data_IF_820625145018
#
_entry.id   IF_820625145018
#
_cell.length_a   1.000
_cell.length_b   1.000
_cell.length_c   1.000
_cell.angle_alpha   90.00
_cell.angle_beta   90.00
_cell.angle_gamma   90.00
#
_symmetry.space_group_name_H-M   'P 1'
#
loop_
_entity.id
_entity.type
_entity.pdbx_description
1 polymer ?
#
# COMPACT_ATOMS: atom_id res chain seq x y z
N UNK A 1 6.58 -13.59 -4.84
CA UNK A 1 7.57 -12.38 -4.87
C UNK A 1 7.16 -11.69 -6.24
N UNK A 2 6.26 -10.76 -5.53
CA UNK A 2 6.17 -9.87 -7.12
C UNK A 2 7.40 -9.34 -7.73
N UNK A 3 6.91 -9.57 -9.29
CA UNK A 3 8.38 -9.07 -10.15
C UNK A 3 8.44 -7.81 -10.34
N UNK A 4 7.53 -7.16 -9.56
CA UNK A 4 7.82 -5.15 -9.41
C UNK A 4 8.96 -4.86 -8.30
N UNK A 5 9.43 -5.94 -7.49
CA UNK A 5 10.07 -5.73 -6.62
C UNK A 5 11.36 -5.93 -7.03
N UNK A 6 11.91 -6.47 -8.18
CA UNK A 6 13.79 -6.27 -8.75
C UNK A 6 13.56 -5.41 -9.41
N UNK A 7 12.49 -4.76 -10.01
CA UNK A 7 12.38 -3.32 -10.58
C UNK A 7 12.59 -2.17 -9.57
N UNK A 8 12.06 -2.09 -8.97
CA UNK A 8 12.35 -1.68 -7.71
C UNK A 8 13.97 -1.21 -7.22
N UNK A 9 15.00 -2.48 -6.90
CA UNK A 9 16.06 -2.57 -6.98
C UNK A 9 16.61 -2.05 -7.67
N UNK A 10 16.27 -2.54 -9.21
CA UNK A 10 16.97 -1.94 -10.48
C UNK A 10 16.91 -0.20 -10.61
N UNK A 11 15.97 0.22 -10.24
CA UNK A 11 15.37 1.61 -10.34
C UNK A 11 16.22 2.98 -9.32
N UNK A 12 16.30 1.77 -8.21
CA UNK A 12 17.01 2.86 -6.99
C UNK A 12 17.90 2.46 -6.64
N UNK A 13 18.85 1.80 -7.63
CA UNK A 13 20.52 0.56 -7.19
C UNK A 13 21.61 1.91 -7.18
N UNK A 14 21.07 3.00 -7.64
CA UNK A 14 21.82 4.60 -8.54
C UNK A 14 21.57 4.81 -6.49
N UNK A 15 21.34 4.83 -5.77
CA UNK A 15 21.40 5.36 -4.30
C UNK A 15 22.17 4.54 -3.20
N UNK A 16 23.74 5.26 -3.26
CA UNK A 16 24.46 4.78 -2.35
C UNK A 16 23.99 4.62 -0.83
N UNK A 17 24.61 3.66 0.30
CA UNK A 17 23.96 3.60 1.55
C UNK A 17 24.21 4.96 2.27
N UNK A 18 23.45 5.42 3.36
CA UNK A 18 23.61 7.05 3.62
C UNK A 18 24.76 7.04 4.28
N UNK A 19 25.80 8.11 4.40
CA UNK A 19 27.28 8.27 4.78
C UNK A 19 26.88 8.35 6.44
N UNK A 20 25.87 8.67 6.92
CA UNK A 20 25.21 8.74 8.65
C UNK A 20 23.85 7.89 8.46
N UNK A 21 24.07 6.81 9.47
CA UNK A 21 23.32 5.75 9.23
C UNK A 21 22.68 6.09 11.29
N UNK A 22 21.73 6.43 11.21
CA UNK A 22 21.52 6.79 13.25
C UNK A 22 20.46 5.68 12.96
N UNK A 23 20.71 5.14 14.52
CA UNK A 23 19.86 4.18 14.80
C UNK A 23 19.49 4.41 16.22
N UNK A 24 18.26 4.50 16.37
CA UNK A 24 17.33 5.00 17.62
C UNK A 24 17.47 3.91 18.23
N UNK A 25 17.61 4.30 19.48
CA UNK A 25 18.57 3.82 20.73
C UNK A 25 17.53 3.57 21.63
N UNK A 26 16.08 3.70 21.46
CA UNK A 26 14.82 2.52 21.78
C UNK A 26 14.22 1.86 21.11
N UNK A 27 14.23 2.48 19.54
CA UNK A 27 13.50 1.78 18.79
C UNK A 27 14.44 0.22 18.27
N UNK A 28 15.78 0.23 18.39
CA UNK A 28 16.81 -0.69 17.83
C UNK A 28 18.12 -0.90 19.02
N UNK A 29 17.71 -0.71 20.44
CA UNK A 29 18.67 -0.90 20.97
C UNK A 29 19.80 -2.21 20.89
N UNK A 30 19.29 -3.10 20.16
CA UNK A 30 20.43 -3.74 19.88
C UNK A 30 21.46 -3.99 18.88
N UNK A 31 21.22 -2.32 17.97
CA UNK A 31 22.19 -2.87 16.73
C UNK A 31 22.42 -1.28 16.66
N UNK A 32 23.83 -1.39 16.38
CA UNK A 32 24.66 -0.28 15.81
C UNK A 32 24.31 0.22 14.35
N UNK A 33 24.87 1.52 14.56
CA UNK A 33 25.08 2.18 13.08
C UNK A 33 25.95 0.93 12.43
N UNK A 34 27.04 0.63 12.88
CA UNK A 34 28.01 -0.38 12.32
C UNK A 34 27.51 -2.15 11.68
N UNK A 35 26.11 -1.96 12.80
CA UNK A 35 25.75 -3.62 12.28
C UNK A 35 24.74 -3.53 11.06
N UNK A 36 24.18 -1.71 11.27
CA UNK A 36 23.33 -1.83 10.00
C UNK A 36 23.73 -1.95 8.62
N UNK A 37 24.86 -1.31 8.61
CA UNK A 37 26.34 -1.01 7.50
C UNK A 37 26.57 -1.85 6.90
N UNK A 38 26.79 -3.22 7.67
CA UNK A 38 27.25 -4.59 7.39
C UNK A 38 26.60 -5.16 7.18
N UNK A 39 25.37 -4.86 7.24
CA UNK A 39 24.00 -6.09 6.85
C UNK A 39 23.52 -5.59 5.33
N UNK A 40 23.35 -6.16 4.42
CA UNK A 40 23.08 -6.44 3.12
C UNK A 40 21.53 -5.51 2.94
N UNK A 41 21.61 -4.97 2.42
CA UNK A 41 19.89 -4.00 2.06
C UNK A 41 19.05 -5.36 2.37
N UNK A 42 18.84 -6.27 1.39
CA UNK A 42 18.13 -7.43 1.36
C UNK A 42 18.01 -7.92 2.57
N UNK A 43 18.86 -8.32 2.95
CA UNK A 43 18.34 -8.76 4.81
C UNK A 43 18.26 -7.50 5.98
N UNK A 44 18.53 -6.02 6.00
CA UNK A 44 17.49 -5.56 6.71
C UNK A 44 16.07 -6.01 7.13
N UNK A 45 15.79 -6.37 8.22
CA UNK A 45 13.92 -6.83 9.14
C UNK A 45 13.64 -5.39 9.03
N UNK A 46 12.39 -5.66 9.23
CA UNK A 46 11.49 -4.41 9.06
C UNK A 46 11.20 -3.44 10.48
N UNK A 47 11.94 -4.37 11.50
CA UNK A 47 12.63 -3.57 12.92
C UNK A 47 13.79 -3.26 12.87
N UNK A 48 14.87 -3.50 11.81
CA UNK A 48 15.79 -2.47 11.72
C UNK A 48 15.81 -1.15 10.69
N UNK A 49 14.26 -1.20 9.13
CA UNK A 49 14.01 0.11 9.03
C UNK A 49 13.43 0.68 9.74
N UNK A 50 12.48 0.38 10.71
CA UNK A 50 12.16 0.76 11.84
C UNK A 50 13.18 1.67 12.74
N UNK A 51 13.94 1.10 13.41
CA UNK A 51 14.98 1.36 14.42
C UNK A 51 15.97 2.56 13.42
N UNK A 52 15.74 2.55 11.81
CA UNK A 52 16.29 3.87 11.09
C UNK A 52 15.78 5.22 10.98
N UNK A 53 14.25 4.92 11.68
CA UNK A 53 13.25 6.20 11.02
C UNK A 53 13.51 6.42 9.23
N UNK A 54 13.32 5.22 9.14
CA UNK A 54 13.22 5.05 6.76
C UNK A 54 12.37 6.49 6.81
N UNK A 55 11.38 6.83 7.21
CA UNK A 55 10.32 7.53 6.65
C UNK A 55 10.54 9.09 6.92
N UNK A 56 11.94 9.03 7.83
CA UNK A 56 12.55 10.80 8.13
C UNK A 56 13.48 11.07 7.64
N UNK A 57 13.71 10.47 6.90
CA UNK A 57 15.14 10.07 6.37
C UNK A 57 14.96 11.49 5.16
N UNK A 58 16.19 12.60 4.73
CA UNK A 58 16.38 12.96 3.13
C UNK A 58 15.79 12.46 2.10
N UNK A 59 15.77 12.21 1.25
CA UNK A 59 14.72 11.98 -0.46
C UNK A 59 15.82 10.74 -0.69
N UNK A 60 17.04 11.13 -1.19
CA UNK A 60 18.44 10.02 -1.46
C UNK A 60 18.48 9.13 -0.18
N UNK A 61 18.96 9.35 0.68
CA UNK A 61 18.75 8.34 1.97
C UNK A 61 17.78 7.43 1.99
N UNK A 62 16.21 7.79 1.69
CA UNK A 62 14.71 7.29 1.61
C UNK A 62 14.84 6.12 0.36
N UNK A 63 15.31 6.43 -0.65
CA UNK A 63 15.14 6.27 -2.17
C UNK A 63 16.14 4.85 -1.98
N UNK A 64 17.55 5.03 -0.74
CA UNK A 64 18.44 3.83 -1.06
C UNK A 64 17.27 2.56 -0.17
N UNK A 65 16.70 2.76 0.95
CA UNK A 65 15.89 2.03 1.37
C UNK A 65 14.36 1.67 1.02
N UNK A 66 14.04 2.51 0.14
CA UNK A 66 12.78 2.35 -0.15
C UNK A 66 12.20 0.56 -0.53
N UNK A 67 13.24 0.09 -1.81
CA UNK A 67 12.77 -1.26 -2.28
C UNK A 67 12.83 -2.39 -1.10
N UNK A 68 13.59 -2.29 -0.18
CA UNK A 68 13.42 -3.02 0.97
C UNK A 68 12.54 -2.71 1.78
N UNK A 69 11.91 -1.74 2.06
CA UNK A 69 10.85 -1.64 3.05
C UNK A 69 9.76 -1.93 2.14
N UNK A 70 9.60 -1.74 0.81
CA UNK A 70 8.37 -2.46 0.24
C UNK A 70 8.33 -3.86 0.00
N UNK A 71 9.54 -4.54 -0.14
CA UNK A 71 9.64 -5.64 0.08
C UNK A 71 9.49 -6.22 1.67
N UNK A 72 9.68 -5.80 2.39
CA UNK A 72 9.42 -6.68 3.92
C UNK A 72 7.78 -6.22 4.16
N UNK A 73 7.51 -4.95 3.73
CA UNK A 73 5.91 -5.13 3.82
C UNK A 73 5.38 -6.32 3.04
N UNK A 74 5.71 -6.60 2.15
CA UNK A 74 4.89 -7.48 1.31
C UNK A 74 5.34 -9.17 2.13
N UNK A 75 6.19 -8.87 3.27
CA UNK A 75 6.44 -10.50 4.00
C UNK A 75 5.48 -10.35 5.47
N UNK A 76 5.09 -8.92 5.62
CA UNK A 76 4.78 -8.38 7.12
C UNK A 76 3.01 -8.81 7.11
N UNK A 77 2.62 -9.62 7.68
CA UNK A 77 0.69 -10.17 7.77
C UNK A 77 0.38 -9.11 8.87
N UNK A 78 0.98 -8.71 9.74
CA UNK A 78 0.52 -7.86 11.21
C UNK A 78 0.26 -6.58 10.10
N UNK A 79 -1.28 -5.21 10.91
CA UNK A 79 -0.36 -3.92 10.76
C UNK A 79 0.58 -3.41 10.64
N UNK A 80 1.33 -2.52 10.12
CA UNK A 80 2.45 -1.32 10.19
C UNK A 80 2.16 -0.07 11.25
N UNK A 81 2.35 -0.34 12.09
CA UNK A 81 2.14 1.31 12.67
C UNK A 81 3.36 2.15 13.07
N UNK A 82 4.50 1.35 12.62
CA UNK A 82 5.78 1.88 12.91
C UNK A 82 5.79 2.77 12.20
N UNK A 83 5.59 2.82 10.77
CA UNK A 83 5.82 3.66 9.54
C UNK A 83 4.55 4.68 9.34
N UNK A 84 4.64 5.79 8.97
CA UNK A 84 4.03 6.74 8.83
C UNK A 84 4.05 6.91 7.14
N UNK A 85 3.03 5.79 6.53
CA UNK A 85 3.65 5.93 4.81
C UNK A 85 3.28 7.28 4.04
N UNK A 86 1.70 7.83 5.48
CA UNK A 86 1.52 9.18 4.11
C UNK A 86 2.72 9.76 4.02
N UNK A 87 3.50 10.01 4.36
CA UNK A 87 5.16 10.69 3.86
C UNK A 87 5.57 10.34 2.47
N UNK A 88 4.86 8.87 2.46
CA UNK A 88 5.55 8.68 0.77
C UNK A 88 5.23 9.41 -0.45
N UNK A 89 4.25 9.98 0.27
CA UNK A 89 3.39 11.27 -0.82
C UNK A 89 4.41 12.16 -0.55
N UNK A 90 5.01 12.64 -0.13
CA UNK A 90 6.11 14.12 -0.21
C UNK A 90 6.97 13.62 -0.68
N UNK A 91 7.82 12.51 -0.46
CA UNK A 91 8.77 12.02 -1.45
C UNK A 91 8.50 11.31 -2.65
N UNK A 92 7.91 11.00 -2.98
CA UNK A 92 7.34 10.42 -4.70
C UNK A 92 7.14 11.24 -5.45
N UNK A 93 6.62 12.98 -4.84
CA UNK A 93 6.39 13.85 -5.86
C UNK A 93 7.46 14.45 -6.38
N UNK A 94 8.92 13.96 -5.73
CA UNK A 94 10.55 15.05 -6.00
C UNK A 94 10.49 13.84 -7.24
N UNK A 95 10.77 12.19 -7.15
CA UNK A 95 11.27 11.68 -7.86
C UNK A 95 11.70 11.40 -9.57
N UNK A 96 12.19 11.08 -9.92
CA UNK A 96 12.23 11.15 -11.43
C UNK A 96 11.15 10.85 -11.91
N UNK A 97 11.11 10.85 -13.44
CA UNK A 97 10.30 10.45 -14.02
C UNK A 97 10.66 8.97 -14.53
N UNK A 98 11.79 7.86 -14.56
CA UNK A 98 11.68 7.05 -14.26
C UNK A 98 11.58 6.15 -12.59
N UNK A 99 11.91 6.79 -11.79
CA UNK A 99 11.63 6.43 -10.46
C UNK A 99 10.08 6.22 -10.28
N UNK A 100 9.26 7.42 -10.84
CA UNK A 100 7.62 7.11 -10.54
C UNK A 100 7.11 5.99 -11.62
N UNK A 101 7.74 5.86 -12.79
CA UNK A 101 7.59 4.96 -13.23
C UNK A 101 7.00 2.96 -12.78
N UNK A 102 8.71 3.44 -11.77
CA UNK A 102 8.93 1.70 -11.35
C UNK A 102 7.85 1.73 -9.77
N UNK A 103 7.28 2.69 -9.56
CA UNK A 103 6.31 2.87 -8.56
C UNK A 103 5.34 2.84 -8.92
N UNK A 104 4.65 2.98 -10.41
CA UNK A 104 3.86 2.80 -10.90
C UNK A 104 3.06 1.34 -11.49
N UNK A 105 4.34 0.59 -11.95
CA UNK A 105 4.70 -0.82 -12.03
C UNK A 105 4.18 -1.38 -11.08
N UNK A 106 4.95 -1.26 -9.72
CA UNK A 106 4.91 -1.93 -8.22
C UNK A 106 3.17 -1.52 -7.92
N UNK A 107 2.59 -0.31 -8.12
CA UNK A 107 1.10 -0.31 -7.97
C UNK A 107 0.08 -1.61 -8.69
N UNK A 108 0.50 -1.28 -10.21
CA UNK A 108 -0.19 -1.64 -11.17
C UNK A 108 -0.25 -3.54 -10.53
N UNK A 109 0.97 -4.17 -10.27
CA UNK A 109 1.42 -5.51 -10.00
C UNK A 109 0.66 -5.79 -8.66
N UNK A 110 0.62 -4.86 -7.42
CA UNK A 110 -0.08 -5.00 -6.64
C UNK A 110 -1.99 -5.22 -6.52
N UNK A 111 -2.43 -4.42 -7.33
CA UNK A 111 -3.85 -4.37 -7.58
C UNK A 111 -3.84 -5.05 -8.42
N UNK A 112 -3.26 -6.14 -9.31
CA UNK A 112 -3.23 -7.10 -10.39
C UNK A 112 -3.26 -8.46 -9.28
N UNK A 113 -2.40 -8.47 -7.98
CA UNK A 113 -2.13 -9.37 -7.16
C UNK A 113 -3.40 -9.40 -6.19
N UNK A 114 -4.05 -8.60 -5.88
CA UNK A 114 -5.08 -8.28 -4.62
C UNK A 114 -6.20 -8.35 -5.50
N UNK A 115 -6.10 -7.95 -6.53
CA UNK A 115 -8.03 -8.48 -7.76
C UNK A 115 -7.93 -9.78 -8.08
N UNK A 116 -6.75 -10.64 -8.02
CA UNK A 116 -7.15 -11.47 -9.00
C UNK A 116 -6.54 -12.74 -7.32
N UNK A 117 -6.69 -12.87 -6.51
CA UNK A 117 -6.68 -13.67 -5.12
C UNK A 117 -7.53 -13.33 -3.98
N UNK A 118 -8.04 -14.20 -3.41
CA UNK A 118 -8.63 -14.00 -2.19
C UNK A 118 -8.56 -14.97 -1.22
N UNK A 119 -8.45 -15.26 0.04
CA UNK A 119 -7.74 -13.80 0.73
C UNK A 119 -6.54 -13.35 -0.48
N UNK A 120 -6.37 -12.71 -0.57
CA UNK A 120 -4.78 -11.41 -1.17
C UNK A 120 -3.43 -12.28 -0.11
N UNK A 121 -2.31 -12.89 -0.95
CA UNK A 121 -1.00 -13.09 -0.52
C UNK A 121 -0.18 -11.66 -0.33
N UNK A 122 0.03 -10.66 -0.16
CA UNK A 122 0.18 -9.72 -0.03
C UNK A 122 1.06 -9.09 0.84
N UNK A 123 0.79 -9.73 1.47
CA UNK A 123 1.82 -9.29 3.23
C UNK A 123 0.62 -7.91 3.96
N UNK A 124 1.36 -7.06 4.08
CA UNK A 124 0.59 -5.53 4.36
C UNK A 124 -0.31 -4.87 3.26
N UNK A 125 -0.14 -5.32 2.27
CA UNK A 125 -1.27 -4.57 1.13
C UNK A 125 -2.33 -6.09 0.31
N UNK A 126 -3.12 -6.85 1.62
CA UNK A 126 -3.62 -7.86 1.38
C UNK A 126 -5.29 -7.30 1.33
N UNK A 127 -5.38 -6.62 1.75
CA UNK A 127 -6.47 -5.82 1.75
C UNK A 127 -7.29 -4.38 1.06
N UNK A 128 -8.10 -4.30 0.80
CA UNK A 128 -8.33 -3.12 -0.16
C UNK A 128 -8.14 -1.87 0.52
N UNK A 129 -8.84 -1.36 1.61
CA UNK A 129 -8.49 -0.15 2.16
C UNK A 129 -7.07 0.35 2.35
N UNK A 130 -5.86 -0.37 2.58
CA UNK A 130 -4.55 -0.31 2.60
C UNK A 130 -3.90 0.22 1.34
N UNK A 131 -4.48 -0.84 0.14
CA UNK A 131 -3.90 -0.28 -0.68
C UNK A 131 -4.37 0.67 -1.74
N UNK A 132 -5.76 1.03 -1.27
CA UNK A 132 -6.62 2.44 -1.78
C UNK A 132 -5.27 3.65 -1.17
N UNK A 133 -5.21 3.34 -0.05
CA UNK A 133 -4.64 4.72 1.15
C UNK A 133 -2.79 4.67 0.56
N UNK A 134 -2.44 3.41 0.21
CA UNK A 134 -0.72 3.19 -0.57
C UNK A 134 -1.40 3.49 -2.17
N UNK A 135 -1.89 3.37 -2.75
CA UNK A 135 -1.68 3.99 -4.08
C UNK A 135 -2.20 5.71 -3.82
N UNK A 136 -2.37 6.51 -3.36
CA UNK A 136 -2.70 7.47 -2.69
C UNK A 136 -1.51 7.81 -2.16
N UNK A 137 -0.91 7.42 -1.54
CA UNK A 137 0.64 7.74 -1.12
C UNK A 137 1.89 7.56 -1.73
N UNK A 138 1.68 6.76 -2.67
CA UNK A 138 2.56 6.64 -3.96
C UNK A 138 2.00 7.47 -5.40
N UNK A 139 1.21 8.58 -4.89
CA UNK A 139 0.98 9.73 -6.07
C UNK A 139 0.37 9.19 -7.00
N UNK A 140 -0.31 7.95 -6.98
CA UNK A 140 -0.98 7.28 -8.14
C UNK A 140 -1.95 8.03 -8.56
N UNK A 141 -2.71 7.81 -9.79
CA UNK A 141 -4.32 8.22 -9.79
C UNK A 141 -5.48 7.23 -9.41
N UNK A 142 -5.86 7.15 -8.10
CA UNK A 142 -6.84 6.05 -7.57
C UNK A 142 -7.87 6.25 -8.76
N UNK A 143 -8.49 7.14 -9.31
CA UNK A 143 -10.12 6.91 -9.94
C UNK A 143 -9.51 5.70 -11.16
N UNK A 144 -8.49 5.61 -11.89
CA UNK A 144 -8.17 4.95 -12.88
C UNK A 144 -7.84 3.27 -12.05
N UNK A 145 -7.56 3.44 -11.04
CA UNK A 145 -7.42 2.01 -10.42
C UNK A 145 -9.04 1.15 -9.56
N UNK A 146 -9.92 2.25 -9.76
CA UNK A 146 -10.83 2.08 -8.92
C UNK A 146 -12.15 1.85 -10.13
N UNK A 147 -11.85 2.66 -11.36
CA UNK A 147 -12.29 2.11 -12.82
C UNK A 147 -12.06 0.83 -13.01
N UNK A 148 -10.96 0.40 -13.03
CA UNK A 148 -10.40 -0.86 -13.47
C UNK A 148 -10.65 -2.14 -12.57
N UNK A 149 -11.20 -2.02 -11.37
CA UNK A 149 -11.83 -2.68 -9.96
C UNK A 149 -12.71 -2.95 -10.66
N UNK A 150 -13.90 -1.78 -11.41
CA UNK A 150 -15.29 -1.88 -11.18
C UNK A 150 -15.51 -3.12 -12.35
N UNK A 151 -14.69 -3.01 -13.40
CA UNK A 151 -14.45 -3.64 -14.82
C UNK A 151 -14.20 -4.92 -14.43
N UNK A 152 -13.68 -5.99 -13.45
CA UNK A 152 -13.21 -7.15 -13.59
C UNK A 152 -14.20 -7.81 -12.28
N UNK A 153 -14.30 -8.76 -13.37
CA UNK A 153 -15.78 -9.64 -12.74
C UNK A 153 -15.22 -11.02 -12.68
N UNK A 154 -14.15 -11.00 -11.78
CA UNK A 154 -13.21 -11.90 -10.89
C UNK A 154 -14.44 -11.90 -9.50
N UNK A 155 -14.47 -13.29 -9.07
CA UNK A 155 -14.59 -13.86 -7.87
C UNK A 155 -14.36 -13.36 -6.74
N UNK A 156 -12.83 -13.43 -6.55
CA UNK A 156 -12.01 -12.18 -5.52
C UNK A 156 -12.24 -11.06 -5.65
N UNK A 157 -11.86 -10.63 -6.50
CA UNK A 157 -12.29 -9.24 -7.24
C UNK A 157 -13.50 -8.60 -6.42
N UNK A 158 -14.63 -9.39 -6.88
CA UNK A 158 -16.08 -8.96 -6.02
C UNK A 158 -16.04 -9.23 -4.17
N UNK A 159 -15.30 -10.44 -3.83
CA UNK A 159 -14.99 -10.61 -2.75
C UNK A 159 -14.00 -9.20 -1.58
N UNK A 160 -13.37 -8.98 -2.32
CA UNK A 160 -12.66 -7.97 -1.59
C UNK A 160 -13.54 -6.29 -2.01
N UNK A 161 -14.27 -6.17 -3.19
CA UNK A 161 -15.36 -5.42 -3.14
C UNK A 161 -16.55 -5.37 -1.70
N UNK A 162 -16.89 -6.41 -1.47
CA UNK A 162 -17.96 -7.16 0.18
C UNK A 162 -16.59 -6.67 0.80
N UNK A 163 -16.16 -6.75 1.37
CA UNK A 163 -15.16 -6.74 2.58
C UNK A 163 -14.69 -4.41 2.55
N UNK A 164 -14.83 -4.18 1.23
CA UNK A 164 -14.46 -2.80 0.92
C UNK A 164 -16.25 -2.28 1.58
N UNK A 165 -17.14 -2.55 1.42
CA UNK A 165 -18.67 -1.76 1.44
C UNK A 165 -18.81 -2.47 3.23
N UNK A 166 -18.49 -3.50 3.50
CA UNK A 166 -18.46 -3.61 5.13
C UNK A 166 -17.57 -2.24 5.53
N UNK A 167 -16.37 -2.75 5.34
CA UNK A 167 -15.53 -1.46 5.95
C UNK A 167 -15.80 -0.44 6.10
N UNK A 168 -16.33 0.15 4.42
CA UNK A 168 -16.29 1.71 4.76
C UNK A 168 -17.64 2.31 5.17
N UNK A 169 -18.85 1.20 5.62
CA UNK A 169 -20.05 1.61 6.28
C UNK A 169 -20.00 1.27 7.77
N UNK A 170 -19.16 0.60 8.10
CA UNK A 170 -19.14 -0.25 9.39
C UNK A 170 -17.95 0.33 10.43
N UNK A 171 -16.90 0.96 9.51
CA UNK A 171 -15.77 1.10 10.53
C UNK A 171 -15.35 2.21 10.70
N UNK A 172 -14.94 2.70 11.67
CA UNK A 172 -14.72 4.35 12.08
C UNK A 172 -13.40 4.93 11.69
N UNK A 173 -12.85 3.94 11.89
CA UNK A 173 -10.77 4.23 11.32
C UNK A 173 -11.27 4.78 10.10
N UNK A 174 -10.41 5.95 9.77
CA UNK A 174 -10.43 6.77 8.61
C UNK A 174 -9.49 6.22 7.80
N UNK A 175 -10.09 5.95 6.24
CA UNK A 175 -9.13 5.61 5.39
C UNK A 175 -8.43 7.21 5.30
N UNK A 176 -6.98 7.23 4.56
CA UNK A 176 -7.14 8.32 4.50
C UNK A 176 -7.80 9.86 3.42
N UNK A 177 -7.50 10.76 4.90
CA UNK A 177 -8.94 11.94 4.54
C UNK A 177 -9.02 12.33 2.83
N UNK A 178 -8.01 12.48 2.39
CA UNK A 178 -7.91 12.83 1.46
C UNK A 178 -9.12 11.66 -0.10
N UNK A 179 -8.57 10.62 0.49
CA UNK A 179 -9.63 9.75 -0.55
C UNK A 179 -10.67 9.11 0.07
N UNK A 180 -11.36 9.16 1.12
CA UNK A 180 -12.43 9.23 1.74
C UNK A 180 -13.57 8.98 0.56
N UNK A 181 -13.79 10.73 0.56
CA UNK A 181 -15.09 10.72 -0.21
C UNK A 181 -14.76 10.39 -1.69
N UNK A 182 -13.53 10.43 -2.30
CA UNK A 182 -13.82 9.76 -3.70
C UNK A 182 -14.05 8.33 -3.85
N UNK A 183 -13.55 7.32 -2.16
CA UNK A 183 -14.14 6.07 -2.20
C UNK A 183 -15.81 5.61 -1.91
N UNK A 184 -16.17 6.92 -1.40
CA UNK A 184 -17.44 6.33 -0.83
C UNK A 184 -18.62 7.08 -2.39
N UNK A 185 -18.05 7.87 -2.98
CA UNK A 185 -18.50 7.92 -4.35
C UNK A 185 -18.92 7.02 -5.06
N UNK A 186 -17.53 6.69 -5.07
CA UNK A 186 -17.56 5.62 -6.19
C UNK A 186 -18.47 4.19 -5.75
N UNK A 187 -18.08 3.47 -4.21
CA UNK A 187 -18.93 2.71 -3.87
C UNK A 187 -20.13 2.95 -4.11
N UNK A 188 -20.89 3.96 -3.72
CA UNK A 188 -22.57 4.55 -4.14
C UNK A 188 -22.60 4.49 -5.13
N UNK A 189 -21.87 3.96 -6.53
CA UNK A 189 -22.49 3.84 -7.90
C UNK A 189 -22.91 2.82 -7.99
N UNK A 190 -24.69 2.75 -8.41
CA UNK A 190 -25.30 1.24 -8.97
C UNK A 190 -24.82 0.33 -9.75
N UNK A 191 -24.00 0.21 -10.13
CA UNK A 191 -23.07 -0.84 -10.54
C UNK A 191 -22.40 -2.09 -9.81
N UNK A 192 -22.01 -0.92 -7.96
CA UNK A 192 -21.78 -1.68 -7.30
C UNK A 192 -22.47 -2.56 -6.70
N UNK A 193 -23.80 -2.39 -6.29
CA UNK A 193 -24.90 -2.73 -6.09
C UNK A 193 -25.21 -4.06 -6.37
N UNK A 194 -25.15 -3.99 -8.12
CA UNK A 194 -25.29 -4.61 -8.75
C UNK A 194 -24.51 -6.04 -8.99
N UNK A 195 -23.06 -5.91 -8.72
CA UNK A 195 -21.93 -7.08 -8.92
C UNK A 195 -22.02 -7.56 -7.16
N UNK A 196 -22.33 -6.79 -6.20
CA UNK A 196 -22.56 -7.51 -4.93
C UNK A 196 -23.57 -8.71 -4.97
N UNK A 197 -25.05 -8.26 -5.83
CA UNK A 197 -26.09 -9.01 -5.32
C UNK A 197 -25.35 -10.00 -6.32
N UNK A 198 -25.01 -9.79 -8.02
CA UNK A 198 -24.62 -10.82 -8.69
C UNK A 198 -23.22 -11.67 -7.93
N UNK A 199 -22.66 -12.09 -7.04
CA UNK A 199 -21.71 -12.78 -6.18
C UNK A 199 -22.45 -13.21 -5.09
N UNK A 200 -23.84 -13.24 -4.61
CA UNK A 200 -24.88 -13.20 -3.45
C UNK A 200 -23.85 -12.64 -2.29
N UNK A 201 -23.35 -11.95 -2.03
CA UNK A 201 -23.12 -10.98 -1.16
C UNK A 201 -23.92 -10.55 -0.55
N UNK A 202 -24.99 -11.18 0.31
CA UNK A 202 -26.22 -10.35 1.18
C UNK A 202 -25.87 -9.69 2.43
N UNK A 203 -24.83 -9.75 2.80
CA UNK A 203 -24.72 -8.50 3.99
C UNK A 203 -23.75 -7.35 3.34
N UNK A 204 -23.05 -7.73 2.52
CA UNK A 204 -22.62 -6.57 1.88
C UNK A 204 -23.83 -5.58 0.68
N UNK A 205 -24.36 -6.34 0.13
CA UNK A 205 -25.48 -5.82 -0.32
C UNK A 205 -26.67 -4.91 -0.07
N UNK A 206 -27.00 -5.21 1.34
CA UNK A 206 -27.73 -4.96 2.28
C UNK A 206 -26.92 -3.72 2.54
N UNK A 207 -26.53 -3.56 3.83
CA UNK A 207 -25.70 -2.40 3.45
C UNK A 207 -25.01 -1.34 2.89
N UNK A 208 -24.50 -1.99 1.73
CA UNK A 208 -24.69 -0.96 0.39
C UNK A 208 -25.85 -0.18 -0.03
N UNK A 209 -27.19 -0.90 0.13
CA UNK A 209 -28.54 -0.62 -0.23
C UNK A 209 -28.24 0.73 0.71
N UNK A 210 -28.83 0.33 2.09
CA UNK A 210 -28.64 1.54 3.01
C UNK A 210 -27.92 2.57 3.57
N UNK A 211 -26.58 2.63 2.97
CA UNK A 211 -25.55 3.54 3.15
C UNK A 211 -25.15 4.29 2.14
N UNK A 212 -25.43 4.07 0.95
CA UNK A 212 -25.06 4.63 -0.31
C UNK A 212 -26.07 5.77 -1.13
N UNK A 213 -27.00 5.86 -0.05
CA UNK A 213 -28.35 6.76 -0.49
C UNK A 213 -28.59 7.59 0.26
N UNK A 214 -27.78 7.56 1.33
CA UNK A 214 -27.98 8.66 2.15
C UNK A 214 -26.23 10.02 2.50
N UNK A 215 -24.95 9.14 1.63
CA UNK A 215 -24.00 9.69 1.22
C UNK A 215 -23.75 11.23 0.16
#
# INVERSE_FOLDING_TARGET
MIPAVEDLYAGFAKYPLPRAVEVCEQCGPQWSAADIRSTPLRSLSLLQLEALHVMSLDDDDFRHFFPRLIEALLEEQSPVFAFDLRRLREHVSSWSASERAVVTNLVDDLWRGLLGGYPAALGYFSDSPTLIDFTYWCDQPLPVYLDRWQRIEMIPATQHLGELVEWAFTVREPLEPAVKQPVLDWLAQPVIGQRLKAANLEAAEELWRVCSRVS
#
